data_IF_858121358713
#
_entry.id   IF_858121358713
#
_cell.length_a   1.000
_cell.length_b   1.000
_cell.length_c   1.000
_cell.angle_alpha   90.00
_cell.angle_beta   90.00
_cell.angle_gamma   90.00
#
_symmetry.space_group_name_H-M   'P 1'
#
loop_
_entity.id
_entity.type
_entity.pdbx_description
1 polymer ?
#
# COMPACT_ATOMS: atom_id res chain seq x y z
N UNK A 1 0.94 -49.42 -17.93
CA UNK A 1 1.21 -47.69 -18.00
C UNK A 1 2.68 -47.08 -18.28
N UNK A 2 3.06 -47.44 -19.48
CA UNK A 2 4.45 -46.47 -19.26
C UNK A 2 4.45 -45.26 -19.33
N UNK A 3 5.16 -44.92 -17.96
CA UNK A 3 5.26 -43.35 -18.08
C UNK A 3 6.56 -42.85 -18.67
N UNK A 4 6.25 -41.76 -20.15
CA UNK A 4 7.10 -41.36 -20.74
C UNK A 4 8.18 -40.68 -20.44
N UNK A 5 9.37 -40.64 -20.37
CA UNK A 5 10.34 -39.95 -19.44
C UNK A 5 10.10 -38.59 -19.82
N UNK A 6 9.88 -38.12 -20.79
CA UNK A 6 10.23 -37.01 -21.78
C UNK A 6 8.65 -35.98 -21.21
N UNK A 7 7.52 -36.75 -20.71
CA UNK A 7 6.41 -36.23 -20.16
C UNK A 7 6.67 -35.51 -18.50
N UNK A 8 7.15 -36.65 -17.81
CA UNK A 8 8.11 -36.37 -16.37
C UNK A 8 8.96 -35.20 -16.42
N UNK A 9 10.08 -35.04 -17.44
CA UNK A 9 10.83 -34.07 -17.44
C UNK A 9 10.24 -32.62 -18.15
N UNK A 10 8.86 -32.50 -18.38
CA UNK A 10 8.44 -31.40 -19.05
C UNK A 10 7.36 -31.03 -17.77
N UNK A 11 6.84 -31.55 -17.02
CA UNK A 11 6.37 -31.15 -15.41
C UNK A 11 6.92 -31.11 -14.69
N UNK A 12 8.50 -31.37 -14.61
CA UNK A 12 9.21 -31.01 -13.76
C UNK A 12 9.55 -30.01 -14.02
N UNK A 13 9.77 -29.63 -15.90
CA UNK A 13 10.58 -28.23 -15.81
C UNK A 13 9.19 -26.83 -15.99
N UNK A 14 8.13 -27.73 -15.46
CA UNK A 14 7.10 -26.44 -15.32
C UNK A 14 6.53 -26.40 -14.12
N UNK A 15 6.86 -27.48 -13.18
CA UNK A 15 6.57 -27.13 -11.57
C UNK A 15 8.52 -26.22 -11.20
N UNK A 16 9.80 -26.76 -11.71
CA UNK A 16 10.48 -25.80 -11.31
C UNK A 16 10.19 -23.88 -11.79
N UNK A 17 9.51 -23.89 -13.25
CA UNK A 17 9.40 -22.88 -13.36
C UNK A 17 8.31 -22.26 -12.38
N UNK A 18 7.23 -22.58 -12.15
CA UNK A 18 6.13 -22.33 -10.97
C UNK A 18 7.12 -22.38 -9.74
N UNK A 19 7.77 -22.70 -9.54
CA UNK A 19 9.18 -22.70 -8.22
C UNK A 19 9.16 -21.22 -8.15
N UNK A 20 9.87 -20.31 -9.16
CA UNK A 20 10.61 -19.28 -9.20
C UNK A 20 9.32 -18.17 -9.30
N UNK A 21 8.28 -18.51 -9.83
CA UNK A 21 7.10 -17.80 -9.44
C UNK A 21 6.63 -17.88 -7.79
N UNK A 22 6.99 -18.78 -7.47
CA UNK A 22 6.41 -19.04 -6.13
C UNK A 22 7.38 -17.83 -4.92
N UNK A 23 8.52 -17.86 -5.94
CA UNK A 23 9.29 -16.73 -4.71
C UNK A 23 8.55 -15.62 -4.79
N UNK A 24 7.93 -15.30 -5.85
CA UNK A 24 7.27 -13.59 -4.98
C UNK A 24 6.09 -14.11 -4.47
N UNK A 25 5.50 -15.39 -3.66
CA UNK A 25 4.93 -15.16 -2.97
C UNK A 25 4.96 -14.62 -1.22
N UNK A 26 6.00 -14.11 -0.88
CA UNK A 26 6.43 -13.08 0.16
C UNK A 26 5.99 -12.05 0.15
N UNK A 27 5.14 -11.84 -1.36
CA UNK A 27 5.06 -10.33 -1.32
C UNK A 27 3.64 -10.06 -1.15
N UNK A 28 2.98 -11.47 -0.99
CA UNK A 28 1.27 -11.58 -0.80
C UNK A 28 0.46 -12.16 0.47
N UNK A 29 -0.41 -11.40 1.01
CA UNK A 29 -1.38 -11.52 2.24
C UNK A 29 -2.58 -12.26 1.81
N UNK A 30 -2.95 -12.67 3.22
CA UNK A 30 -4.44 -13.14 3.09
C UNK A 30 -5.10 -12.37 4.38
N UNK A 31 -6.56 -11.82 4.22
CA UNK A 31 -6.97 -11.24 5.24
C UNK A 31 -7.43 -11.80 5.92
N UNK A 32 -7.33 -11.85 7.43
CA UNK A 32 -8.01 -12.46 8.57
C UNK A 32 -9.28 -12.35 8.85
N UNK A 33 -9.11 -11.07 9.55
CA UNK A 33 -10.00 -10.21 9.47
C UNK A 33 -10.07 -8.85 9.29
N UNK A 34 -11.49 -8.06 9.00
CA UNK A 34 -11.63 -7.10 8.25
C UNK A 34 -12.47 -5.89 9.67
N UNK A 35 -12.81 -4.81 10.21
CA UNK A 35 -13.44 -4.27 10.67
C UNK A 35 -12.74 -2.51 11.46
N UNK A 36 -13.77 -1.96 11.31
CA UNK A 36 -13.41 -0.28 11.83
C UNK A 36 -12.44 0.19 11.09
N UNK A 37 -12.10 -0.14 9.65
CA UNK A 37 -11.30 0.12 9.19
C UNK A 37 -9.51 -0.31 9.41
N UNK A 38 -9.55 -1.26 9.94
CA UNK A 38 -8.65 -1.92 10.25
C UNK A 38 -8.63 -3.34 9.91
N UNK A 39 -7.70 -4.13 8.77
CA UNK A 39 -7.81 -5.60 8.58
C UNK A 39 -6.60 -6.42 9.47
N UNK A 40 -6.38 -7.13 9.24
CA UNK A 40 -5.98 -8.34 10.12
C UNK A 40 -5.47 -9.18 8.66
N UNK A 41 -3.65 -9.02 8.59
CA UNK A 41 -2.97 -10.08 7.06
C UNK A 41 -2.37 -10.86 7.99
N UNK A 42 -2.49 -11.91 7.26
CA UNK A 42 -1.67 -13.30 7.06
C UNK A 42 -0.73 -13.27 5.79
N UNK A 43 0.69 -13.58 6.26
CA UNK A 43 1.94 -14.21 5.09
C UNK A 43 2.16 -12.21 4.64
N UNK A 44 2.66 -11.55 5.15
CA UNK A 44 3.07 -10.16 4.80
C UNK A 44 4.61 -10.36 5.68
N UNK A 45 5.14 -11.41 5.66
CA UNK A 45 6.27 -11.52 6.17
C UNK A 45 7.77 -10.48 6.72
N UNK A 46 8.02 -10.03 5.21
CA UNK A 46 8.84 -9.04 4.86
C UNK A 46 8.20 -7.44 4.56
N UNK A 47 6.90 -7.31 5.28
CA UNK A 47 6.60 -6.01 4.78
C UNK A 47 6.87 -5.19 6.15
N UNK A 48 7.44 -3.83 5.88
CA UNK A 48 7.34 -3.02 7.06
C UNK A 48 6.74 -2.08 7.10
N UNK A 49 6.81 -1.63 8.52
CA UNK A 49 5.98 -0.35 9.34
C UNK A 49 5.79 0.90 8.18
N UNK A 50 4.88 1.43 7.96
CA UNK A 50 4.38 2.35 6.91
C UNK A 50 4.32 1.96 5.73
N UNK A 51 4.89 0.75 5.39
CA UNK A 51 4.39 0.36 4.52
C UNK A 51 2.91 0.79 3.40
N UNK A 52 2.68 0.80 2.25
CA UNK A 52 1.52 0.55 1.14
C UNK A 52 1.34 -0.69 0.77
N UNK A 53 0.08 -1.29 0.89
CA UNK A 53 -0.25 -2.55 0.58
C UNK A 53 -1.62 -2.39 -0.10
N UNK A 54 -2.00 -3.22 -1.42
CA UNK A 54 -2.98 -2.67 -2.12
C UNK A 54 -3.97 -4.53 -1.86
N UNK A 55 -5.15 -3.81 -1.45
CA UNK A 55 -6.36 -5.54 -1.74
C UNK A 55 -6.80 -5.71 -2.91
N UNK A 56 -7.42 -6.80 -3.02
CA UNK A 56 -7.65 -7.24 -4.30
C UNK A 56 -9.03 -6.44 -5.27
N UNK A 57 -9.61 -5.16 -4.29
CA UNK A 57 -10.49 -4.81 -4.58
C UNK A 57 -10.01 -3.00 -5.45
N UNK A 58 -8.55 -2.55 -5.33
CA UNK A 58 -7.61 -1.83 -5.52
C UNK A 58 -7.97 -0.79 -4.49
N UNK A 59 -8.05 -1.05 -3.25
CA UNK A 59 -7.89 -0.79 -2.12
C UNK A 59 -6.84 -0.26 -1.39
N UNK A 60 -6.38 0.69 -0.96
CA UNK A 60 -5.36 0.78 -0.19
C UNK A 60 -4.84 1.14 1.60
N UNK A 61 -4.13 0.55 2.36
CA UNK A 61 -3.79 0.56 3.03
C UNK A 61 -2.67 0.62 3.64
N UNK A 62 -1.89 1.04 5.01
CA UNK A 62 -0.84 1.06 5.91
C UNK A 62 -0.53 0.12 6.41
N UNK A 63 0.53 -0.45 6.59
CA UNK A 63 1.59 -1.62 7.45
C UNK A 63 1.70 -0.43 8.92
N UNK A 64 1.08 -0.44 10.05
CA UNK A 64 1.13 -0.24 10.97
C UNK A 64 1.81 -0.99 12.30
N UNK A 65 1.12 -2.03 12.45
CA UNK A 65 1.18 -2.85 13.47
C UNK A 65 2.16 -4.55 12.53
N UNK A 66 3.24 -4.56 13.46
CA UNK A 66 4.02 -5.79 12.73
C UNK A 66 3.93 -6.97 13.91
N UNK A 67 3.13 -8.21 14.09
CA UNK A 67 2.89 -9.37 15.12
C UNK A 67 3.72 -10.13 14.40
N UNK A 68 4.46 -11.25 15.34
CA UNK A 68 4.93 -12.74 14.73
C UNK A 68 3.94 -13.60 13.58
N UNK A 69 2.68 -13.35 13.57
CA UNK A 69 1.88 -14.20 12.97
C UNK A 69 1.27 -13.36 11.76
N UNK A 70 0.89 -11.82 12.10
CA UNK A 70 -0.31 -11.30 11.30
C UNK A 70 0.20 -9.70 11.40
N UNK A 71 -0.11 -9.18 10.17
CA UNK A 71 0.03 -7.64 10.07
C UNK A 71 -1.02 -6.95 10.20
N UNK A 72 -1.49 -5.71 11.20
CA UNK A 72 -2.26 -4.91 11.20
C UNK A 72 -2.12 -4.09 10.06
N UNK A 73 -2.94 -3.82 9.21
CA UNK A 73 -3.26 -2.59 8.47
C UNK A 73 -4.42 -1.64 8.33
N UNK A 74 -3.97 -0.64 8.52
CA UNK A 74 -5.07 0.73 7.97
C UNK A 74 -5.18 0.97 6.89
N UNK A 75 -7.30 1.17 6.36
CA UNK A 75 -7.55 1.04 5.46
C UNK A 75 -7.46 2.62 5.05
N UNK A 76 -6.83 3.13 4.07
CA UNK A 76 -7.23 4.28 3.23
C UNK A 76 -8.64 4.11 2.09
N UNK A 77 -9.65 4.42 2.97
CA UNK A 77 -11.18 4.47 2.58
C UNK A 77 -11.93 3.90 3.03
N UNK A 78 -13.04 3.33 2.35
CA UNK A 78 -14.14 2.30 2.44
C UNK A 78 -13.49 1.29 2.80
N UNK A 79 -13.57 -0.08 3.94
CA UNK A 79 -13.46 -1.10 4.24
C UNK A 79 -15.01 -2.03 3.52
N UNK A 80 -15.58 -1.54 3.19
CA UNK A 80 -17.01 -2.59 2.98
C UNK A 80 -16.89 -3.47 2.28
N UNK A 81 -15.79 -3.26 0.57
CA UNK A 81 -15.58 -4.33 0.23
C UNK A 81 -14.29 -5.33 -0.07
N UNK A 82 -13.53 -5.15 0.87
CA UNK A 82 -12.65 -6.04 1.65
C UNK A 82 -13.44 -7.08 2.55
N UNK A 83 -13.11 -8.30 2.35
CA UNK A 83 -13.15 -9.50 3.18
C UNK A 83 -12.33 -10.47 3.49
N UNK A 84 -12.89 -11.00 4.09
CA UNK A 84 -11.94 -12.20 5.16
C UNK A 84 -11.93 -12.96 3.44
N UNK A 85 -10.17 -13.58 3.41
CA UNK A 85 -9.66 -13.98 2.33
C UNK A 85 -9.16 -13.28 1.27
N UNK A 86 -9.39 -12.04 1.43
CA UNK A 86 -8.84 -11.39 0.34
C UNK A 86 -7.37 -11.44 0.02
N UNK A 87 -7.14 -11.46 -0.95
CA UNK A 87 -5.76 -11.18 -1.31
C UNK A 87 -5.11 -9.35 -1.32
N UNK A 88 -4.05 -9.32 -0.35
CA UNK A 88 -3.69 -8.60 -0.24
C UNK A 88 -1.88 -8.30 -0.94
N UNK A 89 -1.61 -7.58 -1.70
CA UNK A 89 -0.07 -7.60 -2.21
C UNK A 89 0.59 -6.03 -1.46
N UNK A 90 1.87 -6.48 -1.47
CA UNK A 90 2.89 -5.66 -1.00
C UNK A 90 3.13 -4.32 -1.93
N UNK A 91 3.36 -2.85 -1.68
CA UNK A 91 3.52 -2.58 -2.85
C UNK A 91 5.38 -1.88 -2.63
N UNK A 92 5.87 -2.66 -1.92
CA UNK A 92 7.59 -1.95 -1.24
C UNK A 92 7.61 -0.62 -1.33
N UNK A 93 6.39 -0.15 -1.28
CA UNK A 93 6.85 1.88 -1.32
C UNK A 93 6.34 2.01 0.35
N UNK A 94 7.04 2.60 1.33
CA UNK A 94 6.78 3.59 2.41
C UNK A 94 5.67 4.53 1.68
N UNK A 95 4.04 4.62 2.57
CA UNK A 95 3.09 5.65 2.64
C UNK A 95 3.95 7.32 2.10
N UNK A 96 3.68 7.67 0.68
CA UNK A 96 4.47 8.88 0.79
C UNK A 96 2.81 9.68 -0.38
N UNK A 97 2.83 11.02 -0.10
CA UNK A 97 1.99 11.80 -0.81
C UNK A 97 2.68 12.63 -1.84
N UNK A 98 2.40 13.56 -3.04
CA UNK A 98 3.05 14.79 -3.57
C UNK A 98 3.10 15.45 -3.28
N UNK A 99 3.78 16.35 -3.05
CA UNK A 99 4.33 17.60 -2.56
C UNK A 99 4.61 18.73 -3.49
N UNK A 100 4.47 20.13 -3.46
CA UNK A 100 5.35 20.78 -4.36
C UNK A 100 4.26 22.02 -4.58
N UNK A 101 4.20 23.45 -5.72
CA UNK A 101 3.70 24.19 -6.05
C UNK A 101 2.15 24.11 -6.98
N UNK A 102 2.48 22.64 -7.20
CA UNK A 102 1.92 22.53 -8.53
C UNK A 102 0.30 21.91 -7.63
N UNK A 103 0.80 21.49 -6.21
CA UNK A 103 -0.79 21.18 -5.56
C UNK A 103 -2.01 22.61 -5.41
N UNK A 104 -1.29 24.23 -5.86
CA UNK A 104 -1.96 25.39 -5.63
C UNK A 104 -3.12 25.64 -6.39
N UNK A 105 -3.79 25.35 -5.80
CA UNK A 105 -5.07 25.40 -6.56
C UNK A 105 -5.85 24.01 -7.30
N UNK A 106 -5.33 23.07 -6.46
CA UNK A 106 -6.30 21.47 -6.93
C UNK A 106 -6.77 20.95 -5.20
N UNK A 107 -7.68 20.29 -5.45
CA UNK A 107 -8.03 19.60 -4.23
C UNK A 107 -7.80 18.25 -4.42
N UNK A 108 -7.20 17.69 -3.43
CA UNK A 108 -6.72 15.95 -3.43
C UNK A 108 -6.84 15.73 -1.93
N UNK A 109 -7.01 14.07 -2.07
CA UNK A 109 -7.31 13.43 -0.86
C UNK A 109 -5.81 13.19 -0.68
N UNK A 110 -5.90 12.09 0.90
CA UNK A 110 -4.56 12.07 1.69
C UNK A 110 -3.78 11.62 0.94
N UNK A 111 -3.72 10.36 -0.03
CA UNK A 111 -2.38 10.08 -0.52
C UNK A 111 -2.16 10.70 -1.94
N UNK A 112 -2.90 12.17 -1.96
CA UNK A 112 -2.43 13.20 -3.29
C UNK A 112 -2.91 13.04 -4.62
N UNK A 113 -4.36 11.98 -4.29
CA UNK A 113 -4.88 11.60 -5.66
C UNK A 113 -5.83 13.20 -5.85
N UNK A 114 -6.04 13.69 -7.23
CA UNK A 114 -7.09 14.45 -7.22
C UNK A 114 -8.59 14.06 -7.18
N UNK A 115 -9.49 14.92 -6.50
CA UNK A 115 -10.99 14.72 -6.81
C UNK A 115 -11.31 16.22 -7.04
N UNK A 116 -10.74 16.93 -7.64
CA UNK A 116 -11.05 18.18 -7.85
C UNK A 116 -11.62 18.34 -10.00
N UNK A 117 -11.69 17.13 -10.18
CA UNK A 117 -11.95 16.79 -11.87
C UNK A 117 -11.45 17.27 -12.57
N UNK A 118 -10.58 18.17 -12.31
CA UNK A 118 -9.05 19.00 -12.87
C UNK A 118 -8.55 17.96 -13.87
N UNK A 119 -8.43 16.64 -13.54
CA UNK A 119 -7.68 15.53 -14.33
C UNK A 119 -6.48 15.27 -13.09
N UNK A 120 -5.52 14.45 -13.67
CA UNK A 120 -4.38 13.83 -13.02
C UNK A 120 -3.02 14.87 -12.65
N UNK A 121 -2.15 14.67 -11.83
CA UNK A 121 -1.40 15.56 -11.97
C UNK A 121 -0.67 15.44 -12.88
N UNK A 122 0.66 16.17 -12.72
CA UNK A 122 1.67 16.06 -12.74
C UNK A 122 2.49 14.63 -13.03
N UNK A 123 3.56 14.27 -13.83
CA UNK A 123 4.27 13.26 -13.00
C UNK A 123 5.37 13.15 -12.94
N UNK A 124 5.87 14.44 -12.37
CA UNK A 124 6.93 14.86 -11.99
C UNK A 124 6.60 15.58 -10.85
N UNK A 125 6.14 15.37 -9.80
CA UNK A 125 5.42 16.02 -9.01
C UNK A 125 6.70 15.24 -7.79
N UNK A 126 7.35 16.29 -6.84
CA UNK A 126 8.19 15.15 -5.75
C UNK A 126 7.19 14.78 -5.26
N UNK A 127 7.57 14.00 -4.10
CA UNK A 127 6.62 12.79 -3.37
C UNK A 127 7.78 12.86 -2.06
N UNK A 128 6.63 13.15 -0.74
CA UNK A 128 7.38 12.92 0.31
C UNK A 128 6.43 12.11 1.20
N UNK A 129 7.40 11.18 2.15
CA UNK A 129 6.84 10.53 2.97
C UNK A 129 5.86 11.32 3.97
N UNK A 130 4.83 10.21 4.24
CA UNK A 130 3.13 10.98 5.03
C UNK A 130 4.02 10.80 6.88
N UNK A 131 4.62 9.93 7.19
CA UNK A 131 4.87 9.83 8.43
C UNK A 131 6.73 10.76 8.64
N UNK A 132 6.72 11.64 9.20
CA UNK A 132 7.59 12.84 9.13
C UNK A 132 7.42 13.27 10.88
N UNK A 133 8.57 13.53 11.43
CA UNK A 133 8.47 13.76 12.57
C UNK A 133 8.26 15.59 12.27
N UNK A 134 7.61 16.09 13.42
CA UNK A 134 7.05 17.41 13.42
C UNK A 134 8.39 17.89 14.09
N UNK A 135 8.61 19.31 13.22
CA UNK A 135 10.10 19.78 13.88
C UNK A 135 9.54 20.25 15.57
N UNK A 136 10.35 20.54 15.99
CA UNK A 136 10.19 21.30 17.85
C UNK A 136 9.92 22.37 18.05
N UNK A 137 9.45 23.07 18.77
CA UNK A 137 9.45 24.23 19.24
C UNK A 137 10.10 25.32 18.85
N UNK A 138 11.45 25.20 18.90
CA UNK A 138 12.52 26.06 18.47
C UNK A 138 13.07 26.28 17.68
N UNK A 139 12.88 25.53 16.17
CA UNK A 139 12.68 25.60 15.17
C UNK A 139 11.52 26.50 14.09
N UNK A 140 10.70 25.86 14.85
CA UNK A 140 9.11 26.71 14.23
C UNK A 140 9.11 27.85 14.43
N UNK A 141 8.67 28.58 12.90
CA UNK A 141 8.73 30.11 12.96
C UNK A 141 7.22 30.44 13.36
N UNK A 142 7.12 31.58 13.95
CA UNK A 142 5.23 31.90 14.49
C UNK A 142 4.72 31.81 13.16
N UNK A 143 3.23 32.11 13.39
CA UNK A 143 2.16 31.71 12.27
C UNK A 143 2.08 33.04 11.75
N UNK A 144 2.94 33.84 10.91
CA UNK A 144 2.98 34.79 9.99
C UNK A 144 1.68 34.98 8.65
N UNK A 145 1.67 34.15 7.75
CA UNK A 145 0.86 33.57 7.08
C UNK A 145 0.20 32.56 7.21
N UNK A 146 -1.52 32.56 7.26
CA UNK A 146 -2.14 31.86 7.31
C UNK A 146 -2.51 30.79 5.73
N UNK A 147 -2.41 29.28 5.87
CA UNK A 147 -2.44 28.23 4.85
C UNK A 147 -3.99 28.05 4.88
N UNK A 148 -4.73 28.19 3.99
CA UNK A 148 -6.13 27.74 3.57
C UNK A 148 -5.70 26.70 3.02
N UNK A 149 -6.06 25.03 3.86
CA UNK A 149 -6.57 23.80 2.97
C UNK A 149 -8.27 24.26 3.43
N UNK A 150 -8.73 23.73 2.01
CA UNK A 150 -9.91 23.59 2.02
C UNK A 150 -10.35 21.95 1.92
N UNK A 151 -10.43 21.20 3.04
CA UNK A 151 -10.96 19.55 3.02
C UNK A 151 -11.85 19.40 2.99
N UNK A 152 -12.75 19.04 2.10
CA UNK A 152 -14.22 18.76 2.21
C UNK A 152 -14.49 17.25 3.18
#
# INVERSE_FOLDING_TARGET
MEINPSEVTKILKEQIKNFGEKAEISEVGQVLSVGDGIARIYGLDNVQAGEMVEFSDGSKGMALNLESENVGVVIFGDDRNIKEGDVVKRTGSIVDTPVGKELLGRVVDGLGNPIDGKGALDKGIKKSRVEVKAPGIIPRQSVSEPMHWFTN
#
